data_IF_611384106257
#
_entry.id   IF_611384106257
#
_cell.length_a   1.000
_cell.length_b   1.000
_cell.length_c   1.000
_cell.angle_alpha   90.00
_cell.angle_beta   90.00
_cell.angle_gamma   90.00
#
_symmetry.space_group_name_H-M   'P 1'
#
loop_
_entity.id
_entity.type
_entity.pdbx_description
1 polymer ?
#
# COMPACT_ATOMS: atom_id res chain seq x y z
N UNK A 1 12.88 3.40 2.32
CA UNK A 1 11.79 3.84 3.68
C UNK A 1 12.67 2.64 5.13
N UNK A 2 12.20 1.74 4.59
CA UNK A 2 12.58 0.43 5.87
C UNK A 2 14.21 0.54 6.79
N UNK A 3 14.99 0.56 5.26
CA UNK A 3 16.77 0.56 6.21
C UNK A 3 16.61 2.51 6.60
N UNK A 4 16.24 3.73 6.36
CA UNK A 4 15.95 5.02 6.71
C UNK A 4 14.92 5.61 7.94
N UNK A 5 13.89 4.35 8.07
CA UNK A 5 13.18 5.11 8.95
C UNK A 5 12.79 3.41 10.28
N UNK A 6 13.03 2.32 9.31
CA UNK A 6 13.00 1.63 10.49
C UNK A 6 10.92 0.65 9.91
N UNK A 7 10.28 1.49 9.05
CA UNK A 7 8.90 1.67 8.73
C UNK A 7 8.79 1.61 7.38
N UNK A 8 7.12 0.78 7.01
CA UNK A 8 7.23 0.28 5.94
C UNK A 8 6.89 1.77 4.73
N UNK A 9 6.87 1.95 3.51
CA UNK A 9 6.63 3.66 3.04
C UNK A 9 5.26 3.81 3.45
N UNK A 10 4.24 2.88 3.63
CA UNK A 10 2.90 3.21 3.85
C UNK A 10 3.07 3.43 5.09
N UNK A 11 3.02 3.01 6.49
CA UNK A 11 3.57 3.63 7.24
C UNK A 11 4.12 4.64 7.51
N UNK A 12 5.20 5.52 7.37
CA UNK A 12 5.87 6.57 7.05
C UNK A 12 5.12 7.31 6.51
N UNK A 13 4.25 7.49 5.47
CA UNK A 13 3.70 8.03 4.61
C UNK A 13 2.30 8.45 5.26
N UNK A 14 1.69 7.78 6.23
CA UNK A 14 0.12 7.37 6.47
C UNK A 14 0.60 8.60 8.06
N UNK A 15 2.13 8.47 9.12
CA UNK A 15 2.17 9.18 9.76
C UNK A 15 2.56 10.68 9.78
N UNK A 16 3.09 10.87 8.54
CA UNK A 16 3.51 11.80 8.21
C UNK A 16 3.33 13.08 7.37
N UNK A 17 2.51 12.84 6.69
CA UNK A 17 1.21 13.53 5.53
C UNK A 17 -0.25 13.07 5.85
N UNK A 18 -0.66 14.34 6.09
CA UNK A 18 -2.10 13.89 6.10
C UNK A 18 -3.02 14.67 5.55
N UNK A 19 -4.14 13.67 4.94
CA UNK A 19 -4.94 13.91 3.80
C UNK A 19 -4.61 12.56 2.71
N UNK A 20 -3.25 11.98 2.61
CA UNK A 20 -2.95 11.25 1.59
C UNK A 20 -3.46 9.90 1.86
N UNK A 21 -4.07 9.55 0.96
CA UNK A 21 -4.98 7.82 0.58
C UNK A 21 -3.71 7.60 0.54
N UNK A 22 -2.94 6.32 0.73
CA UNK A 22 -1.85 5.36 0.01
C UNK A 22 -2.60 4.73 -1.26
N UNK A 23 -3.78 4.06 -1.05
CA UNK A 23 -4.43 3.25 -2.37
C UNK A 23 -4.30 4.56 -3.54
N UNK A 24 -4.62 5.24 -3.53
CA UNK A 24 -4.48 6.45 -4.71
C UNK A 24 -2.87 6.66 -4.97
N UNK A 25 -1.83 6.28 -3.64
CA UNK A 25 -0.58 6.88 -3.73
C UNK A 25 0.38 5.50 -4.78
N UNK A 26 0.58 5.64 -5.72
CA UNK A 26 1.00 5.11 -6.34
C UNK A 26 2.59 5.50 -6.75
N UNK A 27 3.70 5.31 -6.07
CA UNK A 27 4.39 5.48 -5.76
C UNK A 27 5.29 4.46 -7.37
N UNK A 28 6.30 5.49 -7.97
CA UNK A 28 7.11 5.09 -9.12
C UNK A 28 6.03 4.72 -10.25
N UNK A 29 5.09 5.47 -10.73
CA UNK A 29 4.04 5.04 -11.71
C UNK A 29 4.40 5.36 -13.55
N UNK A 30 5.71 6.05 -13.29
CA UNK A 30 6.45 5.88 -14.82
C UNK A 30 7.72 6.57 -14.30
N UNK A 31 8.84 5.52 -14.55
CA UNK A 31 10.14 6.42 -14.95
C UNK A 31 10.37 6.57 -16.60
N UNK A 32 10.31 7.77 -16.55
CA UNK A 32 10.82 8.52 -18.06
C UNK A 32 12.37 8.62 -18.30
N UNK A 33 12.69 8.28 -19.35
CA UNK A 33 14.25 8.99 -20.21
C UNK A 33 13.89 10.15 -20.75
N UNK A 34 14.23 11.38 -20.79
CA UNK A 34 14.26 12.53 -21.51
C UNK A 34 15.60 12.40 -22.06
N UNK A 35 15.89 12.36 -23.32
CA UNK A 35 16.78 12.83 -23.64
C UNK A 35 16.84 14.12 -25.08
N UNK A 36 17.69 15.20 -24.47
CA UNK A 36 17.55 16.82 -24.67
C UNK A 36 18.44 16.82 -25.74
N UNK A 37 18.18 17.28 -26.44
CA UNK A 37 19.31 18.12 -27.82
C UNK A 37 18.79 19.27 -28.75
N UNK A 38 20.01 19.58 -29.70
CA UNK A 38 19.25 20.28 -30.09
C UNK A 38 19.23 19.89 -31.68
N UNK A 39 19.26 18.32 -32.22
CA UNK A 39 19.30 17.64 -33.19
C UNK A 39 19.04 16.10 -32.67
N UNK A 40 18.39 15.04 -33.93
CA UNK A 40 18.56 13.81 -33.23
C UNK A 40 18.70 13.34 -34.94
N UNK A 41 19.69 12.17 -34.61
CA UNK A 41 19.62 10.85 -35.60
C UNK A 41 18.13 10.38 -36.04
N UNK A 42 18.40 10.53 -37.31
CA UNK A 42 16.95 9.48 -37.36
C UNK A 42 16.82 7.74 -36.82
N UNK A 43 18.15 7.22 -37.30
CA UNK A 43 18.17 6.15 -36.20
C UNK A 43 17.68 5.86 -34.61
N UNK A 44 18.27 7.20 -34.07
CA UNK A 44 18.16 6.86 -32.96
C UNK A 44 16.38 7.41 -32.79
N UNK A 45 15.72 8.21 -33.74
CA UNK A 45 14.30 8.34 -33.27
C UNK A 45 13.69 6.89 -33.48
N UNK A 46 14.02 6.08 -34.83
CA UNK A 46 13.11 4.89 -35.26
C UNK A 46 13.17 3.97 -33.57
N UNK A 47 14.67 4.26 -32.57
CA UNK A 47 15.00 3.49 -31.85
C UNK A 47 13.84 3.91 -30.38
N UNK A 48 13.87 5.44 -30.36
CA UNK A 48 12.84 5.72 -29.74
C UNK A 48 11.58 4.89 -29.10
N UNK A 49 11.10 5.07 -30.84
CA UNK A 49 9.33 4.79 -31.56
C UNK A 49 9.50 3.21 -31.14
N UNK A 50 10.45 2.37 -31.70
CA UNK A 50 10.39 0.82 -31.64
C UNK A 50 10.26 0.15 -29.78
N UNK A 51 11.44 1.23 -28.88
CA UNK A 51 11.31 1.03 -27.59
C UNK A 51 9.51 1.60 -26.80
N UNK A 52 9.83 2.38 -27.27
CA UNK A 52 8.27 3.20 -26.41
C UNK A 52 6.92 1.70 -27.62
N UNK A 53 6.97 1.42 -28.38
CA UNK A 53 5.64 1.01 -29.06
C UNK A 53 5.74 -0.30 -28.30
N UNK A 54 6.86 -1.28 -28.63
CA UNK A 54 7.07 -2.70 -28.38
C UNK A 54 7.44 -2.77 -26.94
N UNK A 55 8.03 -1.90 -26.34
CA UNK A 55 8.67 -2.64 -24.73
C UNK A 55 7.85 -1.60 -23.76
N UNK A 56 6.94 -1.11 -24.26
CA UNK A 56 6.10 0.06 -23.00
C UNK A 56 6.95 1.27 -22.93
N UNK A 57 8.46 1.21 -23.01
CA UNK A 57 9.59 2.20 -22.12
C UNK A 57 9.41 3.73 -22.30
N UNK A 58 9.11 4.15 -21.07
CA UNK A 58 9.19 5.49 -21.17
C UNK A 58 9.83 6.87 -21.56
N UNK A 59 10.62 5.89 -22.80
CA UNK A 59 11.70 7.25 -23.70
C UNK A 59 11.01 7.89 -24.21
N UNK A 60 11.35 9.51 -24.85
CA UNK A 60 11.60 10.38 -25.53
C UNK A 60 12.33 11.16 -25.37
N UNK A 61 12.73 11.91 -26.80
CA UNK A 61 13.36 12.97 -27.02
C UNK A 61 12.53 14.28 -27.23
N UNK A 62 13.36 15.13 -26.46
CA UNK A 62 13.01 16.77 -27.29
C UNK A 62 13.86 17.45 -27.48
N UNK A 63 13.85 17.76 -28.63
CA UNK A 63 14.65 19.14 -29.56
C UNK A 63 14.44 20.00 -29.65
N UNK A 64 15.59 21.09 -29.56
CA UNK A 64 14.92 22.58 -28.96
C UNK A 64 15.72 22.96 -30.07
N UNK A 65 15.28 24.36 -30.75
CA UNK A 65 15.76 24.89 -32.03
C UNK A 65 15.70 26.30 -31.64
N UNK A 66 16.85 26.98 -31.77
CA UNK A 66 17.18 28.03 -31.75
C UNK A 66 17.25 28.90 -33.02
N UNK A 67 16.21 29.87 -32.91
CA UNK A 67 16.25 30.88 -34.33
C UNK A 67 16.20 31.71 -34.07
N UNK A 68 17.13 32.90 -34.72
CA UNK A 68 17.30 34.36 -34.42
C UNK A 68 17.11 34.73 -35.72
N UNK A 69 15.94 35.82 -35.90
CA UNK A 69 15.63 36.31 -37.09
C UNK A 69 15.85 37.57 -37.44
N UNK A 70 16.13 38.45 -38.66
CA UNK A 70 16.67 38.98 -39.21
C UNK A 70 16.56 40.35 -38.20
N UNK A 71 15.56 40.48 -37.84
CA UNK A 71 14.97 41.56 -37.02
C UNK A 71 15.26 41.60 -35.47
N UNK A 72 16.36 40.49 -35.27
CA UNK A 72 17.11 40.83 -33.59
C UNK A 72 16.12 39.94 -33.06
N UNK A 73 14.75 39.17 -33.39
CA UNK A 73 13.68 38.43 -32.49
C UNK A 73 14.79 37.18 -31.87
N UNK A 74 14.50 36.40 -31.11
CA UNK A 74 15.01 35.43 -30.90
C UNK A 74 14.04 34.21 -30.07
N UNK A 75 13.88 32.81 -31.06
CA UNK A 75 12.60 31.84 -31.30
C UNK A 75 13.44 30.82 -30.40
N UNK A 76 12.83 30.25 -29.22
CA UNK A 76 13.08 28.58 -29.09
C UNK A 76 12.04 28.20 -29.75
N UNK A 77 12.08 26.85 -30.90
CA UNK A 77 10.94 26.26 -30.80
C UNK A 77 11.52 24.81 -29.94
N UNK A 78 10.38 23.97 -29.65
CA UNK A 78 10.20 22.23 -29.22
C UNK A 78 10.08 21.63 -30.10
N UNK A 79 10.39 20.38 -30.14
CA UNK A 79 9.67 19.19 -31.01
C UNK A 79 10.33 18.04 -30.07
N UNK A 80 9.06 17.14 -29.75
CA UNK A 80 8.84 15.97 -29.07
C UNK A 80 8.62 15.08 -30.39
N UNK A 81 9.46 13.76 -30.53
CA UNK A 81 8.96 12.69 -30.69
C UNK A 81 7.67 11.49 -30.69
N UNK A 82 7.29 11.76 -29.68
CA UNK A 82 5.89 11.04 -28.68
C UNK A 82 5.21 11.99 -28.33
N UNK A 83 4.23 12.52 -28.46
CA UNK A 83 3.21 13.39 -27.91
C UNK A 83 2.93 12.78 -26.51
N UNK A 84 2.94 14.15 -25.58
CA UNK A 84 2.63 14.30 -24.17
C UNK A 84 1.56 13.44 -23.78
N UNK A 85 0.24 13.30 -24.64
CA UNK A 85 -0.92 13.01 -24.44
C UNK A 85 -0.72 10.92 -24.40
N UNK A 86 -0.16 10.40 -25.99
CA UNK A 86 0.07 9.25 -25.89
C UNK A 86 1.04 8.56 -24.70
N UNK A 87 1.73 9.35 -23.91
CA UNK A 87 2.52 8.97 -22.97
C UNK A 87 1.71 8.94 -21.49
N UNK A 88 0.24 9.82 -21.80
CA UNK A 88 -0.31 9.95 -20.48
C UNK A 88 -1.24 8.37 -20.35
N UNK A 89 -2.00 8.78 -21.80
CA UNK A 89 -2.49 7.30 -21.77
C UNK A 89 -1.94 6.15 -21.47
N UNK A 90 -1.06 5.55 -22.20
CA UNK A 90 -0.25 4.24 -21.31
C UNK A 90 0.06 4.23 -19.85
N UNK A 91 0.41 5.43 -19.40
CA UNK A 91 0.06 5.34 -18.25
C UNK A 91 -0.81 5.54 -17.34
N UNK A 92 -1.96 5.29 -17.59
CA UNK A 92 -3.23 5.24 -17.26
C UNK A 92 -3.92 3.68 -17.59
N UNK A 93 -3.24 3.08 -18.41
CA UNK A 93 -3.50 1.49 -18.58
C UNK A 93 -2.55 0.82 -17.45
N UNK A 94 -1.60 1.53 -17.11
CA UNK A 94 -0.11 0.55 -15.98
C UNK A 94 -0.86 0.41 -14.40
N UNK A 95 -2.48 1.25 -14.27
CA UNK A 95 -2.18 1.34 -12.65
C UNK A 95 -2.53 -0.38 -12.05
N UNK A 96 -1.33 -0.65 -11.14
CA UNK A 96 -1.62 -2.26 -10.42
C UNK A 96 -2.62 -1.60 -9.63
N UNK A 97 -3.63 -1.93 -9.74
CA UNK A 97 -4.98 -2.18 -9.17
C UNK A 97 -4.67 -3.62 -8.11
N UNK A 98 -4.27 -2.96 -6.35
CA UNK A 98 -5.18 -3.63 -6.19
C UNK A 98 -5.60 -4.28 -5.79
N UNK A 99 -6.29 -5.80 -5.97
CA UNK A 99 -7.90 -5.92 -6.29
C UNK A 99 -8.30 -5.91 -4.49
N UNK A 100 -9.51 -5.65 -4.53
CA UNK A 100 -9.90 -5.53 -3.87
C UNK A 100 -11.87 -6.76 -3.56
N UNK A 101 -11.57 -6.92 -2.28
CA UNK A 101 -12.62 -8.19 -2.42
C UNK A 101 -13.36 -8.07 -0.60
N UNK A 102 -14.67 -8.57 -0.43
CA UNK A 102 -15.19 -8.61 0.91
C UNK A 102 -15.35 -10.18 1.38
N UNK A 103 -14.80 -10.70 -0.12
CA UNK A 103 -15.14 -12.25 -0.08
C UNK A 103 -14.20 -12.97 0.93
N UNK A 104 -14.66 -14.12 1.54
CA UNK A 104 -13.69 -14.34 2.66
C UNK A 104 -13.08 -15.80 1.85
N UNK A 105 -11.83 -16.42 2.47
CA UNK A 105 -11.61 -17.79 1.92
C UNK A 105 -12.20 -18.35 2.70
N UNK A 106 -11.22 -19.87 2.03
CA UNK A 106 -11.89 -21.49 1.88
C UNK A 106 -11.18 -21.78 2.67
N UNK A 107 -9.96 -21.96 3.25
CA UNK A 107 -8.48 -22.25 3.43
C UNK A 107 -9.11 -23.63 5.00
N UNK A 108 -8.18 -24.32 4.76
CA UNK A 108 -8.11 -25.29 5.92
C UNK A 108 -7.41 -25.21 7.19
N UNK A 109 -7.69 -25.55 8.93
CA UNK A 109 -7.71 -25.19 9.65
C UNK A 109 -6.06 -24.84 9.79
N UNK A 110 -5.29 -25.96 8.71
CA UNK A 110 -3.90 -25.80 9.14
C UNK A 110 -3.13 -25.02 8.05
N UNK A 111 -3.74 -24.87 6.30
CA UNK A 111 -3.09 -23.84 6.16
C UNK A 111 -3.35 -22.24 6.82
N UNK A 112 -4.71 -22.04 7.21
CA UNK A 112 -5.21 -21.04 7.72
C UNK A 112 -4.16 -20.43 8.77
N UNK A 113 -3.65 -21.42 9.66
CA UNK A 113 -2.66 -21.05 11.01
C UNK A 113 -1.68 -20.68 10.27
N UNK A 114 -0.98 -21.50 9.09
CA UNK A 114 0.44 -21.21 8.20
C UNK A 114 0.55 -19.74 7.87
N UNK A 115 -0.70 -19.50 7.39
CA UNK A 115 -0.86 -18.05 6.36
C UNK A 115 -1.23 -16.89 7.70
N UNK A 116 -1.72 -16.65 8.44
CA UNK A 116 -1.95 -16.15 9.70
C UNK A 116 -0.39 -15.81 10.67
N UNK A 117 0.25 -16.72 10.88
CA UNK A 117 1.94 -16.91 11.64
C UNK A 117 2.34 -16.17 10.28
N UNK A 118 2.18 -16.32 9.02
CA UNK A 118 3.30 -15.57 8.60
C UNK A 118 2.92 -14.55 8.33
N UNK A 119 1.74 -13.71 8.26
CA UNK A 119 1.51 -12.62 8.22
C UNK A 119 1.50 -11.73 9.46
N UNK A 120 1.48 -11.92 10.74
CA UNK A 120 1.22 -11.20 12.18
C UNK A 120 3.22 -11.92 12.43
N UNK A 121 3.75 -12.77 12.13
CA UNK A 121 5.61 -12.52 12.06
C UNK A 121 6.39 -11.50 11.14
N UNK A 122 5.32 -10.61 10.31
CA UNK A 122 6.01 -9.77 9.60
C UNK A 122 6.00 -8.48 10.31
N UNK A 123 7.33 -7.79 9.67
CA UNK A 123 7.62 -6.92 10.73
C UNK A 123 6.78 -5.14 9.94
N UNK A 124 5.93 -5.70 9.91
CA UNK A 124 4.77 -4.42 8.91
C UNK A 124 3.71 -3.86 10.08
N UNK A 125 3.38 -2.52 10.17
CA UNK A 125 2.52 -1.85 11.29
C UNK A 125 1.41 -2.63 11.60
N UNK A 126 1.23 -2.17 10.72
CA UNK A 126 -0.65 -3.19 10.86
C UNK A 126 -0.68 -4.66 10.86
N UNK A 127 0.38 -5.65 10.58
CA UNK A 127 0.34 -6.78 11.37
C UNK A 127 0.43 -6.77 12.53
N UNK A 128 1.79 -6.00 13.17
CA UNK A 128 1.71 -5.71 14.69
C UNK A 128 0.88 -5.23 15.63
N UNK A 129 -0.09 -3.78 14.89
CA UNK A 129 -1.70 -3.68 15.15
C UNK A 129 -2.34 -4.58 15.41
N UNK A 130 -2.26 -6.03 14.06
CA UNK A 130 -3.69 -6.72 14.36
C UNK A 130 -3.26 -7.74 15.46
N UNK A 131 -1.90 -7.64 15.84
CA UNK A 131 -1.77 -8.89 16.23
C UNK A 131 -1.61 -8.72 17.76
N UNK A 132 -1.45 -7.20 18.11
CA UNK A 132 -1.35 -6.91 19.86
C UNK A 132 -2.14 -5.76 20.42
N UNK A 133 -2.84 -5.09 19.15
CA UNK A 133 -4.19 -4.77 19.85
C UNK A 133 -5.54 -5.55 19.24
N UNK A 134 -6.00 -5.62 17.93
CA UNK A 134 -7.04 -6.12 17.40
C UNK A 134 -7.89 -6.98 17.78
N UNK A 135 -6.59 -8.51 17.47
CA UNK A 135 -6.68 -9.49 17.70
C UNK A 135 -7.19 -10.15 19.44
N UNK A 136 -6.54 -9.56 20.38
CA UNK A 136 -6.81 -9.69 21.16
C UNK A 136 -7.31 -8.76 22.32
N UNK A 137 -8.13 -7.61 21.57
CA UNK A 137 -9.66 -6.95 21.95
C UNK A 137 -10.49 -7.63 21.62
N UNK A 138 -10.39 -8.58 19.99
CA UNK A 138 -11.46 -9.38 19.80
C UNK A 138 -11.43 -10.80 20.58
N UNK A 139 -10.70 -11.32 20.94
CA UNK A 139 -10.65 -12.22 21.86
C UNK A 139 -11.26 -11.66 22.94
N UNK A 140 -10.85 -11.28 24.10
CA UNK A 140 -11.50 -10.42 25.26
C UNK A 140 -12.72 -9.95 24.48
N UNK A 141 -13.67 -9.62 23.67
CA UNK A 141 -15.11 -8.82 23.19
C UNK A 141 -15.72 -9.23 21.69
N UNK A 142 -16.68 -10.07 21.86
CA UNK A 142 -17.31 -10.69 20.85
C UNK A 142 -17.34 -9.30 19.50
N UNK A 143 -17.43 -8.35 19.82
CA UNK A 143 -17.09 -7.27 18.78
C UNK A 143 -16.54 -6.07 18.87
N UNK A 144 -15.96 -5.27 18.34
CA UNK A 144 -14.98 -3.94 18.32
C UNK A 144 -15.46 -3.19 17.51
N UNK A 145 -15.77 -1.75 17.90
CA UNK A 145 -16.12 -0.75 17.19
C UNK A 145 -14.81 -0.19 16.70
N UNK A 146 -15.00 1.04 15.53
CA UNK A 146 -13.60 1.62 15.33
C UNK A 146 -13.68 2.75 16.73
N UNK A 147 -14.64 3.34 17.16
CA UNK A 147 -14.04 3.82 18.30
C UNK A 147 -13.73 3.23 19.72
N UNK A 148 -13.81 2.15 19.52
CA UNK A 148 -13.16 1.35 20.94
C UNK A 148 -11.79 0.75 20.36
N UNK A 149 -11.37 0.74 19.61
CA UNK A 149 -10.57 0.10 18.47
C UNK A 149 -9.33 1.25 19.35
N UNK A 150 -9.96 2.65 18.71
CA UNK A 150 -9.18 3.79 18.82
C UNK A 150 -8.54 3.82 20.46
N UNK A 151 -9.49 3.74 20.88
CA UNK A 151 -9.33 4.03 22.93
C UNK A 151 -8.41 2.50 22.78
N UNK A 152 -8.45 1.45 22.70
CA UNK A 152 -7.89 0.40 22.77
C UNK A 152 -6.45 0.58 21.90
N UNK A 153 -6.19 1.05 20.99
CA UNK A 153 -4.91 1.53 19.96
C UNK A 153 -4.40 2.53 21.24
N UNK A 154 -4.53 3.52 22.13
CA UNK A 154 -3.75 4.43 22.65
C UNK A 154 -3.56 3.70 24.39
N UNK A 155 -4.62 2.96 25.12
CA UNK A 155 -4.62 1.90 26.24
C UNK A 155 -3.16 1.13 26.01
N UNK A 156 -3.18 0.43 24.57
CA UNK A 156 -1.82 -0.67 24.66
C UNK A 156 -0.55 0.23 24.65
N UNK A 157 -0.91 1.18 24.36
CA UNK A 157 0.63 2.17 24.23
C UNK A 157 0.91 2.12 22.49
N UNK A 158 0.30 1.73 21.82
CA UNK A 158 0.41 1.94 20.04
C UNK A 158 0.15 2.89 19.86
N UNK A 159 -0.68 3.93 19.86
CA UNK A 159 -1.21 5.29 19.83
C UNK A 159 -0.78 6.39 20.81
N UNK A 160 -0.44 7.40 20.53
CA UNK A 160 -0.56 8.36 21.71
C UNK A 160 -1.69 9.37 22.06
N UNK A 161 -2.07 9.20 20.76
CA UNK A 161 -3.69 9.86 21.02
C UNK A 161 -4.94 9.20 20.21
N UNK A 162 -6.08 9.32 20.10
CA UNK A 162 -7.06 8.92 19.77
C UNK A 162 -7.03 9.82 18.38
N UNK A 163 -6.45 10.45 17.78
CA UNK A 163 -6.35 10.70 16.77
C UNK A 163 -5.34 10.50 15.77
N UNK A 164 -4.22 10.14 16.10
CA UNK A 164 -3.06 9.36 15.71
C UNK A 164 -3.50 7.74 15.36
N UNK A 165 -4.54 7.24 16.49
CA UNK A 165 -5.24 5.76 16.62
C UNK A 165 -6.55 5.79 14.75
N UNK A 166 -6.67 7.55 15.06
CA UNK A 166 -7.53 7.62 13.76
C UNK A 166 -7.11 6.67 12.08
N UNK A 167 -5.96 7.09 12.59
CA UNK A 167 -5.36 7.12 10.75
C UNK A 167 -5.09 5.46 11.15
N UNK A 168 -4.73 4.62 12.43
CA UNK A 168 -4.14 3.14 12.24
C UNK A 168 -5.43 2.18 11.68
N UNK A 169 -7.05 2.79 11.68
CA UNK A 169 -8.17 1.64 11.16
C UNK A 169 -8.03 1.40 9.70
N UNK A 170 -8.16 2.74 8.86
CA UNK A 170 -7.94 2.57 7.91
C UNK A 170 -6.96 1.96 7.01
N UNK A 171 -6.10 1.87 7.69
CA UNK A 171 -4.63 1.09 7.35
C UNK A 171 -4.91 -0.57 7.27
N UNK A 172 -6.09 -1.12 8.95
CA UNK A 172 -6.38 -2.48 9.03
C UNK A 172 -7.33 -2.42 8.18
N UNK A 173 -8.66 -1.90 8.26
CA UNK A 173 -9.65 -1.85 7.07
C UNK A 173 -9.06 -2.17 5.38
N UNK A 174 -8.16 -1.34 4.97
CA UNK A 174 -7.60 -1.77 3.89
C UNK A 174 -6.66 -3.50 4.00
N UNK A 175 -6.00 -3.60 4.85
CA UNK A 175 -5.41 -4.85 4.83
C UNK A 175 -6.71 -6.14 4.65
N UNK A 176 -7.74 -5.79 5.53
CA UNK A 176 -8.48 -6.96 5.31
C UNK A 176 -9.43 -6.74 4.16
N UNK A 177 -9.52 -5.55 3.18
CA UNK A 177 -10.29 -5.72 1.87
C UNK A 177 -9.25 -6.17 0.46
N UNK A 178 -7.83 -6.41 0.88
CA UNK A 178 -6.93 -6.89 -0.10
C UNK A 178 -7.47 -8.26 -0.42
N UNK A 179 -7.70 -8.21 -2.00
CA UNK A 179 -8.40 -9.75 -2.18
C UNK A 179 -7.15 -11.25 -1.85
N UNK A 180 -6.32 -10.78 -1.84
CA UNK A 180 -5.10 -11.80 -1.92
C UNK A 180 -4.90 -12.02 0.07
N UNK A 181 -5.60 -11.50 0.49
CA UNK A 181 -5.76 -11.67 1.91
C UNK A 181 -6.85 -11.90 2.48
N UNK A 182 -7.73 -12.76 1.76
CA UNK A 182 -8.83 -13.34 2.38
C UNK A 182 -8.93 -14.27 3.37
N UNK A 183 -7.80 -14.72 3.59
CA UNK A 183 -7.80 -15.40 5.03
C UNK A 183 -8.16 -14.67 6.05
N UNK A 184 -7.59 -13.11 5.73
CA UNK A 184 -7.92 -12.49 7.51
C UNK A 184 -8.98 -12.46 7.41
N UNK A 185 -9.79 -12.30 6.50
CA UNK A 185 -11.38 -12.08 6.09
C UNK A 185 -12.35 -13.76 6.59
N UNK A 186 -11.48 -14.38 6.35
CA UNK A 186 -11.88 -15.79 6.76
C UNK A 186 -12.27 -15.93 8.42
N UNK A 187 -10.99 -14.90 9.05
CA UNK A 187 -10.86 -15.15 10.37
C UNK A 187 -11.53 -14.04 11.26
N UNK A 188 -11.45 -12.38 10.43
CA UNK A 188 -12.17 -11.23 11.22
C UNK A 188 -13.26 -11.08 10.52
N UNK A 189 -14.47 -11.02 10.70
CA UNK A 189 -15.53 -10.61 10.37
C UNK A 189 -16.28 -8.60 10.66
N UNK A 190 -16.37 -8.10 9.65
CA UNK A 190 -16.78 -6.47 10.31
C UNK A 190 -18.09 -6.54 8.96
N UNK A 191 -18.89 -5.01 9.82
CA UNK A 191 -19.85 -4.45 8.86
C UNK A 191 -19.89 -3.01 8.33
N UNK A 192 -20.88 -2.75 7.67
CA UNK A 192 -20.84 -1.44 7.21
C UNK A 192 -21.86 -0.56 7.96
N UNK A 193 -21.91 -0.39 9.28
CA UNK A 193 -23.52 0.61 10.02
C UNK A 193 -23.53 1.84 9.69
N UNK A 194 -22.40 2.54 9.27
CA UNK A 194 -22.54 4.03 8.99
C UNK A 194 -22.29 4.28 7.35
N UNK A 195 -21.21 3.43 6.71
CA UNK A 195 -21.21 3.80 5.44
C UNK A 195 -20.30 2.76 5.24
N UNK A 196 -21.33 2.42 3.32
CA UNK A 196 -20.98 1.23 2.50
C UNK A 196 -19.14 1.34 2.47
N UNK A 197 -18.10 1.89 2.50
CA UNK A 197 -17.05 1.55 2.10
C UNK A 197 -15.91 1.55 3.76
N UNK A 198 -17.16 2.27 5.15
CA UNK A 198 -16.23 2.32 5.83
C UNK A 198 -16.39 0.59 7.22
N UNK A 199 -15.67 0.17 6.78
CA UNK A 199 -15.53 -1.44 7.57
C UNK A 199 -15.24 -1.15 9.35
N UNK A 200 -16.67 -1.26 9.85
CA UNK A 200 -17.00 -0.97 11.32
C UNK A 200 -17.57 -2.58 11.89
N UNK A 201 -17.60 -2.35 13.46
CA UNK A 201 -18.29 -3.91 14.10
C UNK A 201 -17.01 -5.06 13.87
N UNK A 202 -16.27 -4.91 13.85
CA UNK A 202 -14.96 -6.19 13.75
C UNK A 202 -15.42 -7.45 14.83
N UNK A 203 -15.27 -8.44 14.40
CA UNK A 203 -15.87 -9.38 14.93
C UNK A 203 -14.70 -10.51 14.56
N UNK A 204 -14.62 -11.74 15.74
CA UNK A 204 -13.56 -13.11 15.62
C UNK A 204 -14.65 -13.74 15.30
N UNK A 205 -14.52 -14.88 14.25
CA UNK A 205 -15.44 -16.10 13.83
C UNK A 205 -14.95 -16.63 15.36
N UNK A 206 -16.31 -17.55 15.58
CA UNK A 206 -16.02 -17.70 16.85
C UNK A 206 -15.15 -19.71 16.24
N UNK A 207 -15.69 -19.88 15.52
CA UNK A 207 -14.85 -21.45 14.95
C UNK A 207 -13.27 -21.26 14.84
N UNK A 208 -12.48 -19.94 15.28
CA UNK A 208 -11.30 -19.89 14.85
C UNK A 208 -10.60 -18.92 15.80
N UNK A 209 -11.22 -19.20 17.44
CA UNK A 209 -11.29 -18.73 18.32
C UNK A 209 -10.12 -19.25 19.21
N UNK A 210 -9.63 -20.43 19.46
CA UNK A 210 -8.74 -21.25 19.91
C UNK A 210 -7.53 -21.28 19.42
N UNK A 211 -7.68 -21.30 17.28
CA UNK A 211 -6.03 -21.12 16.44
C UNK A 211 -5.71 -20.22 16.82
N UNK A 212 -6.76 -18.73 16.80
CA UNK A 212 -5.95 -17.34 17.08
C UNK A 212 -5.43 -17.29 18.45
N UNK A 213 -5.92 -17.73 19.44
CA UNK A 213 -5.39 -17.72 20.89
C UNK A 213 -4.16 -18.38 21.01
N UNK A 214 -3.76 -19.82 20.19
CA UNK A 214 -2.58 -20.62 20.69
C UNK A 214 -1.51 -19.85 19.85
N UNK A 215 -1.90 -18.88 18.31
CA UNK A 215 -0.88 -18.17 17.63
C UNK A 215 -0.46 -17.33 18.03
N UNK A 216 -1.10 -16.31 18.66
CA UNK A 216 -0.93 -15.01 20.07
C UNK A 216 0.24 -15.77 20.69
N UNK A 217 -0.14 -17.02 21.66
CA UNK A 217 0.62 -17.25 22.38
C UNK A 217 1.57 -17.93 22.05
N UNK A 218 2.00 -18.71 20.69
CA UNK A 218 3.38 -19.14 20.17
C UNK A 218 3.97 -17.62 19.86
N UNK A 219 3.26 -17.15 19.21
CA UNK A 219 4.39 -15.75 18.82
C UNK A 219 4.84 -14.82 20.27
N UNK A 220 4.29 -14.97 21.31
CA UNK A 220 4.62 -14.45 22.45
C UNK A 220 6.35 -15.37 22.91
N UNK A 221 5.74 -16.07 22.81
CA UNK A 221 6.72 -17.35 23.62
C UNK A 221 8.08 -17.14 22.63
N UNK A 222 8.18 -17.09 21.53
CA UNK A 222 8.98 -17.13 20.05
C UNK A 222 10.15 -15.42 20.29
N UNK A 223 9.14 -14.43 20.77
CA UNK A 223 9.64 -13.07 20.97
C UNK A 223 10.67 -12.78 22.65
N UNK A 224 9.90 -13.59 23.59
CA UNK A 224 10.56 -13.81 24.90
C UNK A 224 11.74 -14.37 24.85
N UNK A 225 12.17 -15.44 23.62
CA UNK A 225 12.80 -15.93 23.59
C UNK A 225 14.21 -15.61 23.04
N UNK A 226 13.82 -14.75 21.89
CA UNK A 226 14.85 -14.13 21.21
C UNK A 226 15.35 -12.85 22.23
N UNK A 227 14.38 -12.03 22.84
CA UNK A 227 15.15 -11.18 23.74
C UNK A 227 15.72 -11.99 25.07
N UNK A 228 15.60 -12.95 25.40
CA UNK A 228 16.80 -13.29 26.62
C UNK A 228 18.33 -13.67 25.53
N UNK A 229 17.73 -13.93 24.42
CA UNK A 229 19.47 -14.49 23.39
C UNK A 229 20.40 -12.88 23.27
N UNK A 230 19.80 -11.67 23.62
CA UNK A 230 20.41 -10.61 23.21
C UNK A 230 21.04 -10.25 24.64
#
# INVERSE_FOLDING_TARGET
>A
CLEYSGQSFEDYVSENFEGIQLDELVVNKTQRLLLVGLSIEESLSRMIEWLSSNYDLGINAIILNYIKTSSGDELLSKTVIIPEEVEKAKTDKRTFKILMSDEAGNYSPEELKELLIKYLSKDLYSARRIKNVVLPFLLKNKTATRGELKKEFVRAGVAKDESQAGYFLPLISNQLGQKKKDYLRQIIGYEYPNYSWEKDNFSLKEEYRDMVEDILNELKKENNTMEKLL
#
